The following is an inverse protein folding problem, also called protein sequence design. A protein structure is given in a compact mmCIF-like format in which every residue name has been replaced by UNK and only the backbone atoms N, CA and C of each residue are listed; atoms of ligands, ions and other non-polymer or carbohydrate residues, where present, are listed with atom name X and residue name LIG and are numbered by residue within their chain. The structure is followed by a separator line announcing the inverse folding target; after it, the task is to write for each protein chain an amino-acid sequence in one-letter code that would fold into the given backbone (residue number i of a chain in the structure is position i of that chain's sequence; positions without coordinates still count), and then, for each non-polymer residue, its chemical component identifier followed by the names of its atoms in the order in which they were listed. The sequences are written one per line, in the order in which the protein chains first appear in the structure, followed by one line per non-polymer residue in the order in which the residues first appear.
data_IF_155796190469
#
_entry.id   IF_155796190469
#
_cell.length_a   1.000
_cell.length_b   1.000
_cell.length_c   1.000
_cell.angle_alpha   90.00
_cell.angle_beta   90.00
_cell.angle_gamma   90.00
#
_symmetry.space_group_name_H-M   'P 1'
#
loop_
_entity.id
_entity.type
_entity.pdbx_description
1 polymer ?
#
# COMPACT_ATOMS: atom_id res chain seq x y z
N UNK A 1 5.32 -29.39 -2.21
CA UNK A 1 4.52 -29.39 -0.69
C UNK A 1 4.12 -30.71 -0.10
N UNK A 2 4.85 -31.50 -0.44
CA UNK A 2 4.48 -32.69 0.33
C UNK A 2 4.52 -33.36 1.46
N UNK A 3 5.68 -32.42 1.99
CA UNK A 3 6.12 -32.38 3.23
C UNK A 3 5.97 -31.06 3.95
N UNK A 4 4.78 -30.32 3.54
CA UNK A 4 4.20 -29.31 4.36
C UNK A 4 3.73 -29.23 5.63
N UNK A 5 4.06 -28.82 6.68
CA UNK A 5 4.02 -29.08 8.31
C UNK A 5 4.23 -30.32 8.77
N UNK A 6 5.05 -31.05 8.08
CA UNK A 6 5.46 -32.51 8.46
C UNK A 6 7.02 -32.06 8.90
N UNK A 7 7.17 -33.40 10.25
CA UNK A 7 8.16 -33.13 11.05
C UNK A 7 9.87 -32.91 9.98
N UNK A 8 10.29 -32.52 9.99
CA UNK A 8 11.83 -31.72 8.91
C UNK A 8 11.47 -31.72 7.71
N UNK A 9 9.94 -31.46 7.41
CA UNK A 9 9.51 -30.53 6.05
C UNK A 9 9.71 -29.21 6.01
N UNK A 10 9.03 -28.82 5.11
CA UNK A 10 8.62 -27.18 4.85
C UNK A 10 7.25 -26.51 6.31
N UNK A 11 7.90 -25.49 6.75
CA UNK A 11 7.14 -24.65 7.73
C UNK A 11 5.78 -24.42 7.07
N UNK A 12 4.83 -24.23 8.19
CA UNK A 12 3.01 -23.94 7.87
C UNK A 12 3.39 -22.23 7.44
N UNK A 13 4.43 -21.56 7.57
CA UNK A 13 4.94 -20.15 7.49
C UNK A 13 6.31 -19.89 6.36
N UNK A 14 6.00 -18.59 5.80
CA UNK A 14 7.36 -18.64 5.80
C UNK A 14 8.56 -18.50 6.53
N UNK A 15 10.17 -18.85 6.08
CA UNK A 15 10.97 -18.80 7.28
C UNK A 15 12.15 -18.53 6.37
N UNK A 16 13.43 -17.69 7.09
CA UNK A 16 13.98 -17.46 6.09
C UNK A 16 15.40 -18.28 5.79
N UNK A 17 15.15 -19.07 6.94
CA UNK A 17 16.29 -20.05 7.12
C UNK A 17 15.31 -21.12 5.72
N UNK A 18 14.93 -21.37 5.00
CA UNK A 18 13.83 -22.13 4.27
C UNK A 18 14.31 -21.29 3.12
N UNK A 19 14.28 -20.13 2.62
CA UNK A 19 14.17 -19.44 1.42
C UNK A 19 15.20 -18.29 2.05
N UNK A 20 16.09 -17.71 0.66
CA UNK A 20 16.96 -16.25 0.80
C UNK A 20 15.49 -15.18 0.30
N UNK A 21 14.28 -15.95 -0.20
CA UNK A 21 13.01 -15.13 -0.10
C UNK A 21 12.00 -14.51 0.86
N UNK A 22 11.67 -15.37 2.30
CA UNK A 22 11.53 -15.01 3.05
C UNK A 22 11.99 -14.40 4.03
N UNK A 23 11.74 -12.89 3.93
CA UNK A 23 12.54 -11.82 4.82
C UNK A 23 11.91 -11.67 6.20
N UNK A 24 10.85 -12.63 6.52
CA UNK A 24 10.33 -12.44 7.91
C UNK A 24 8.84 -13.94 8.19
N UNK A 25 9.68 -14.17 9.32
CA UNK A 25 8.90 -15.12 10.15
C UNK A 25 7.57 -14.56 10.90
N UNK A 26 6.22 -14.77 9.76
CA UNK A 26 4.52 -14.27 10.78
C UNK A 26 4.12 -14.91 10.78
N UNK A 27 3.26 -15.83 11.53
CA UNK A 27 2.32 -16.67 11.92
C UNK A 27 0.89 -15.96 12.17
N UNK A 28 1.02 -14.76 12.39
CA UNK A 28 -0.14 -14.06 12.79
C UNK A 28 -0.51 -13.06 11.62
N UNK A 29 -1.97 -12.63 11.10
CA UNK A 29 -1.83 -12.18 10.59
C UNK A 29 -1.87 -10.48 11.19
N UNK A 30 -2.24 -9.53 10.53
CA UNK A 30 -2.37 -7.88 10.59
C UNK A 30 -1.24 -7.16 11.31
N UNK A 31 0.47 -8.06 10.98
CA UNK A 31 1.75 -7.55 11.67
C UNK A 31 2.37 -6.66 10.17
N UNK A 32 2.00 -7.04 9.13
CA UNK A 32 2.45 -6.60 8.12
C UNK A 32 3.08 -5.03 8.14
N UNK A 33 2.70 -4.08 8.11
CA UNK A 33 2.83 -2.82 8.20
C UNK A 33 3.65 -2.70 9.03
N UNK A 34 3.90 -3.20 10.85
CA UNK A 34 4.50 -2.57 11.68
C UNK A 34 5.99 -3.11 11.77
N UNK A 35 5.90 -4.51 10.87
CA UNK A 35 7.19 -5.54 10.38
C UNK A 35 7.93 -4.55 9.25
N UNK A 36 7.02 -4.05 8.22
CA UNK A 36 7.47 -3.35 7.40
C UNK A 36 8.24 -1.81 7.77
N UNK A 37 7.73 -1.32 8.49
CA UNK A 37 8.20 -0.10 9.39
C UNK A 37 9.31 0.03 9.89
N UNK A 38 9.64 -1.37 10.95
CA UNK A 38 10.50 -2.02 11.31
C UNK A 38 11.61 -2.18 10.45
N UNK A 39 11.89 -2.57 9.55
CA UNK A 39 12.54 -2.62 8.64
C UNK A 39 13.15 -1.44 7.40
N UNK A 40 11.79 -0.46 7.18
CA UNK A 40 12.37 0.41 6.77
C UNK A 40 13.14 1.55 7.45
N UNK A 41 12.70 1.77 8.63
CA UNK A 41 13.74 2.75 9.89
C UNK A 41 14.88 1.86 10.14
N UNK A 42 14.90 0.60 10.29
CA UNK A 42 16.64 0.01 9.96
C UNK A 42 17.23 0.42 9.15
N UNK A 43 16.87 0.27 7.55
CA UNK A 43 16.95 0.67 6.17
C UNK A 43 17.93 2.07 6.49
N UNK A 44 16.86 3.12 6.98
CA UNK A 44 17.10 4.60 7.08
C UNK A 44 18.76 4.84 8.02
N UNK A 45 18.43 4.04 9.38
CA UNK A 45 19.49 3.89 10.06
C UNK A 45 20.49 3.62 9.92
N UNK A 46 21.00 2.40 9.02
CA UNK A 46 21.50 1.94 8.66
C UNK A 46 22.69 2.51 7.23
N UNK A 47 22.14 3.76 7.00
CA UNK A 47 22.38 4.44 5.51
C UNK A 47 22.30 3.53 4.28
N UNK A 48 20.84 2.66 4.60
CA UNK A 48 21.09 1.89 3.43
C UNK A 48 19.88 2.27 2.35
N UNK A 49 19.37 1.90 0.65
CA UNK A 49 19.21 1.99 -0.21
C UNK A 49 18.33 0.69 -0.68
N UNK A 50 17.36 0.12 -0.16
CA UNK A 50 16.12 -0.82 -0.60
C UNK A 50 15.03 -0.24 -0.35
N UNK A 51 14.17 -0.59 -1.49
CA UNK A 51 12.38 -0.87 -1.19
C UNK A 51 12.31 -1.96 -0.22
N UNK A 52 11.12 -1.02 0.41
CA UNK A 52 10.37 -1.97 1.61
C UNK A 52 9.23 -2.20 1.28
N UNK A 53 8.11 -3.23 0.97
CA UNK A 53 6.81 -3.43 0.78
C UNK A 53 6.24 -4.17 1.92
N UNK A 54 5.21 -3.78 2.37
CA UNK A 54 4.10 -5.13 3.09
C UNK A 54 3.01 -5.04 2.14
N UNK A 55 2.84 -6.44 1.73
CA UNK A 55 2.17 -7.24 1.72
C UNK A 55 0.99 -7.28 2.22
N UNK A 56 -0.54 -7.18 2.27
CA UNK A 56 -1.60 -7.68 3.23
C UNK A 56 -2.73 -8.00 2.90
N UNK A 57 -3.25 -8.97 2.78
CA UNK A 57 -4.88 -9.00 3.15
C UNK A 57 -6.19 -8.21 3.64
N UNK A 58 -6.88 -7.31 2.73
CA UNK A 58 -8.42 -7.05 3.23
C UNK A 58 -9.14 -7.44 4.75
N UNK A 59 -8.52 -8.35 5.11
CA UNK A 59 -9.13 -9.71 6.05
C UNK A 59 -8.46 -8.84 7.46
N UNK A 60 -6.75 -9.09 7.26
CA UNK A 60 -5.71 -8.74 7.83
C UNK A 60 -5.96 -7.17 8.22
N UNK A 61 -6.36 -6.49 7.58
CA UNK A 61 -6.94 -4.93 7.80
C UNK A 61 -8.07 -4.96 8.92
N UNK A 62 -8.77 -6.20 9.02
CA UNK A 62 -9.57 -5.80 10.40
C UNK A 62 -9.30 -6.28 11.45
N UNK A 63 -7.83 -6.41 11.79
CA UNK A 63 -7.14 -6.55 13.27
C UNK A 63 -6.91 -5.17 13.52
N UNK A 64 -6.54 -4.90 15.08
CA UNK A 64 -6.38 -4.11 15.53
C UNK A 64 -4.49 -3.40 15.08
N UNK A 65 -4.14 -4.45 15.45
CA UNK A 65 -2.48 -4.18 15.18
C UNK A 65 -2.37 -3.48 13.65
N UNK A 66 -3.41 -3.85 12.63
CA UNK A 66 -2.79 -3.06 11.53
C UNK A 66 -2.98 -1.55 11.76
N UNK A 67 -4.51 -1.35 12.40
CA UNK A 67 -3.70 0.20 12.67
C UNK A 67 -2.96 0.91 13.36
N UNK A 68 -2.28 0.12 14.78
CA UNK A 68 -1.28 0.74 15.13
C UNK A 68 -0.58 0.65 14.23
N UNK A 69 0.09 -0.12 13.38
CA UNK A 69 1.19 -0.18 12.46
C UNK A 69 0.74 0.83 11.60
N UNK A 70 0.11 1.36 10.91
CA UNK A 70 -1.09 2.71 9.95
C UNK A 70 -0.67 3.79 10.36
N UNK A 71 -0.48 4.03 11.56
CA UNK A 71 -0.51 5.04 12.62
C UNK A 71 0.68 5.43 12.69
N UNK A 72 1.38 4.56 13.35
CA UNK A 72 2.77 4.61 13.71
C UNK A 72 3.69 4.99 11.93
N UNK A 73 3.57 4.60 11.37
CA UNK A 73 4.10 4.41 9.75
C UNK A 73 3.35 5.96 9.26
N UNK A 74 2.51 6.42 9.16
CA UNK A 74 2.33 7.28 8.73
C UNK A 74 2.87 9.03 9.92
N UNK A 75 3.05 8.06 11.01
CA UNK A 75 3.25 9.39 11.89
C UNK A 75 5.02 9.51 11.36
N UNK A 76 5.89 8.61 11.53
CA UNK A 76 7.14 8.20 11.18
C UNK A 76 7.76 9.04 9.85
N UNK A 77 6.75 8.87 8.48
CA UNK A 77 7.16 9.20 7.00
C UNK A 77 8.39 8.63 6.90
N UNK A 78 8.34 7.36 7.45
CA UNK A 78 9.92 6.25 6.91
C UNK A 78 9.16 5.95 5.33
N UNK A 79 10.03 6.19 4.26
CA UNK A 79 10.04 5.60 3.07
C UNK A 79 9.37 4.08 2.64
N UNK A 80 8.07 3.93 2.44
CA UNK A 80 7.42 2.39 2.54
C UNK A 80 6.22 2.07 1.52
N UNK A 81 6.02 1.14 0.87
CA UNK A 81 4.97 0.93 0.36
C UNK A 81 3.98 -0.03 0.97
N UNK A 82 2.99 -0.15 1.00
CA UNK A 82 1.82 -0.54 1.57
C UNK A 82 0.99 -1.04 0.07
N UNK A 83 0.93 -2.53 -0.10
CA UNK A 83 0.34 -3.22 -0.94
C UNK A 83 -1.04 -3.77 -0.25
N UNK A 84 -2.42 -2.99 -0.31
CA UNK A 84 -3.33 -3.87 -0.40
C UNK A 84 -4.40 -4.40 -1.05
N UNK A 85 -4.03 -6.19 -0.68
CA UNK A 85 -4.81 -7.28 -1.62
C UNK A 85 -6.43 -6.80 -1.18
N UNK A 86 -7.44 -6.63 -1.94
CA UNK A 86 -8.97 -6.54 -1.33
C UNK A 86 -9.56 -7.28 -2.25
N UNK A 87 -9.92 -8.38 -1.68
CA UNK A 87 -10.95 -9.24 -2.83
C UNK A 87 -12.18 -9.24 -1.94
N UNK A 88 -12.64 -9.47 -0.84
CA UNK A 88 -13.87 -8.59 -0.17
C UNK A 88 -14.05 -10.03 0.71
N UNK A 89 -12.75 -11.09 0.69
CA UNK A 89 -13.26 -12.56 1.07
C UNK A 89 -12.04 -12.50 2.49
N UNK A 90 -12.28 -13.09 3.50
CA UNK A 90 -11.56 -13.37 4.70
C UNK A 90 -11.51 -15.59 4.61
N UNK A 91 -11.84 -15.90 5.38
CA UNK A 91 -12.44 -16.99 5.78
C UNK A 91 -13.98 -17.32 5.14
N UNK A 92 -14.42 -16.11 5.90
CA UNK A 92 -15.80 -15.80 5.31
C UNK A 92 -16.04 -13.79 5.10
N UNK A 93 -17.15 -13.82 4.34
CA UNK A 93 -17.24 -12.11 3.91
C UNK A 93 -16.76 -11.67 5.14
N UNK A 94 -15.99 -10.43 4.39
CA UNK A 94 -15.40 -9.42 5.83
C UNK A 94 -16.98 -8.40 6.14
N UNK A 95 -16.45 -8.28 7.70
CA UNK A 95 -17.99 -7.71 8.31
C UNK A 95 -17.05 -6.18 8.43
N UNK A 96 -17.88 -5.20 9.03
CA UNK A 96 -17.55 -4.08 9.87
C UNK A 96 -17.63 -2.55 9.04
N UNK A 97 -17.11 -1.55 9.86
CA UNK A 97 -17.34 -0.49 8.87
C UNK A 97 -16.01 -0.37 7.69
N UNK A 98 -14.90 -1.15 8.40
CA UNK A 98 -13.69 -1.12 7.21
C UNK A 98 -14.10 -1.46 6.06
N UNK A 99 -14.76 -2.85 6.00
CA UNK A 99 -15.45 -3.76 4.95
C UNK A 99 -16.26 -2.87 4.20
N UNK A 100 -17.34 -2.43 4.47
CA UNK A 100 -18.11 -0.75 4.02
C UNK A 100 -17.52 -0.05 3.40
N UNK A 101 -16.29 0.51 3.67
CA UNK A 101 -15.46 2.00 3.59
C UNK A 101 -14.90 1.59 2.67
N UNK A 102 -13.91 0.18 2.25
CA UNK A 102 -13.27 -0.36 1.47
C UNK A 102 -14.43 -0.14 -0.09
N UNK A 103 -15.67 -1.56 0.09
CA UNK A 103 -16.05 -1.73 -0.89
C UNK A 103 -16.71 -0.21 -1.40
N UNK A 104 -16.44 0.82 -0.62
CA UNK A 104 -17.19 2.50 -1.35
C UNK A 104 -16.18 2.79 -2.00
N UNK A 105 -14.55 2.83 -1.66
CA UNK A 105 -13.61 2.81 -2.64
C UNK A 105 -13.48 1.74 -3.82
N UNK A 106 -13.66 0.75 -4.00
CA UNK A 106 -13.62 0.07 -5.21
C UNK A 106 -14.77 0.91 -6.42
N UNK A 107 -15.73 1.57 -5.82
CA UNK A 107 -16.76 2.27 -6.75
C UNK A 107 -16.05 3.51 -7.60
N UNK A 108 -15.13 4.04 -7.41
CA UNK A 108 -14.47 5.35 -7.74
C UNK A 108 -12.76 4.91 -8.57
N UNK A 109 -13.14 3.80 -9.47
CA UNK A 109 -11.74 4.03 -10.43
C UNK A 109 -11.68 5.03 -11.43
N UNK A 110 -12.85 5.81 -11.94
CA UNK A 110 -12.44 7.06 -12.32
C UNK A 110 -11.70 8.48 -12.12
N UNK A 111 -11.47 8.22 -10.82
CA UNK A 111 -10.62 9.45 -10.65
C UNK A 111 -9.24 8.92 -10.78
N UNK A 112 -9.01 8.27 -10.71
CA UNK A 112 -7.28 7.51 -10.70
C UNK A 112 -6.62 7.90 -11.66
N UNK A 113 -8.13 7.59 -13.03
CA UNK A 113 -7.33 7.05 -14.55
C UNK A 113 -6.72 8.62 -14.74
N UNK A 114 -8.07 9.48 -14.53
CA UNK A 114 -8.04 10.93 -14.60
C UNK A 114 -6.53 11.77 -14.30
N UNK A 115 -6.35 10.98 -12.86
CA UNK A 115 -5.23 11.57 -12.03
C UNK A 115 -3.48 11.00 -13.12
N UNK A 116 -3.67 10.11 -13.32
CA UNK A 116 -2.80 9.65 -14.15
C UNK A 116 -2.28 9.80 -15.11
N UNK A 117 -3.58 10.29 -15.92
CA UNK A 117 -3.52 10.73 -17.28
C UNK A 117 -2.93 12.52 -17.17
N UNK A 118 -3.61 13.20 -16.81
CA UNK A 118 -3.56 14.68 -16.08
C UNK A 118 -1.93 14.54 -16.04
N UNK A 119 -1.07 13.82 -14.93
CA UNK A 119 0.02 13.79 -14.82
C UNK A 119 1.01 13.42 -15.81
N UNK A 120 0.70 12.36 -16.93
CA UNK A 120 1.71 11.81 -17.57
C UNK A 120 1.61 13.19 -18.85
N UNK A 121 0.84 13.87 -19.20
CA UNK A 121 0.03 14.53 -19.91
C UNK A 121 1.18 16.28 -19.30
N UNK A 122 1.03 16.45 -18.21
CA UNK A 122 1.93 18.05 -17.85
C UNK A 122 3.28 17.66 -17.84
N UNK A 123 3.33 16.48 -17.41
CA UNK A 123 5.20 16.37 -16.96
C UNK A 123 5.96 16.47 -18.10
N UNK A 124 6.05 16.25 -19.61
CA UNK A 124 6.49 16.38 -20.43
C UNK A 124 7.05 17.83 -21.02
N UNK A 125 6.00 18.95 -20.21
CA UNK A 125 6.85 20.36 -20.75
C UNK A 125 7.20 20.39 -19.66
N UNK A 126 8.00 22.08 -19.66
CA UNK A 126 8.63 22.59 -18.43
C UNK A 126 7.56 24.14 -18.04
N UNK A 127 6.54 24.28 -19.28
CA UNK A 127 5.31 25.02 -18.81
C UNK A 127 4.15 24.12 -18.05
N UNK A 128 4.41 22.88 -18.68
CA UNK A 128 3.21 22.38 -17.73
C UNK A 128 3.69 22.02 -16.54
N UNK A 129 5.03 21.85 -16.03
CA UNK A 129 5.38 21.36 -14.78
C UNK A 129 5.13 22.84 -13.76
N UNK A 130 5.29 24.09 -14.05
CA UNK A 130 4.69 25.47 -13.96
C UNK A 130 3.51 25.19 -12.94
N UNK A 131 2.51 24.59 -14.56
CA UNK A 131 0.96 24.91 -14.21
C UNK A 131 0.39 23.59 -13.15
N UNK A 132 0.86 22.64 -13.43
CA UNK A 132 1.24 21.74 -12.44
C UNK A 132 1.36 22.24 -11.19
N UNK A 133 2.36 22.74 -10.85
CA UNK A 133 2.56 23.31 -8.81
C UNK A 133 1.61 24.32 -8.93
N UNK A 134 0.80 25.35 -9.63
CA UNK A 134 0.17 26.10 -9.31
C UNK A 134 -1.26 25.34 -9.67
N UNK A 135 -1.56 24.86 -10.59
CA UNK A 135 -2.87 24.16 -10.27
C UNK A 135 -3.32 22.78 -9.34
N UNK A 136 -2.03 22.14 -8.72
CA UNK A 136 -1.67 21.06 -8.17
C UNK A 136 -2.58 21.66 -6.88
N UNK A 137 -2.21 23.04 -6.20
CA UNK A 137 -2.51 23.17 -4.60
C UNK A 137 -3.74 23.63 -4.09
N UNK A 138 -4.67 24.36 -5.89
CA UNK A 138 -5.85 24.89 -5.86
C UNK A 138 -6.76 23.35 -6.13
N UNK A 139 -6.08 22.41 -6.74
CA UNK A 139 -6.94 21.05 -7.08
C UNK A 139 -6.88 20.07 -6.50
N UNK A 140 -6.14 20.02 -4.99
CA UNK A 140 -6.06 19.16 -3.82
C UNK A 140 -6.49 19.39 -3.24
N UNK A 141 -6.86 20.87 -2.73
CA UNK A 141 -8.02 21.74 -1.65
C UNK A 141 -9.19 21.32 -2.35
N UNK A 142 -9.63 21.49 -3.75
CA UNK A 142 -10.83 21.04 -3.92
C UNK A 142 -11.38 19.60 -4.17
N UNK A 143 -10.23 18.85 -4.45
CA UNK A 143 -10.40 17.60 -4.22
C UNK A 143 -10.62 17.29 -2.75
N UNK A 144 -10.06 17.52 -1.86
CA UNK A 144 -10.61 17.31 -0.24
C UNK A 144 -11.86 17.86 0.12
N UNK A 145 -12.43 19.19 -0.32
CA UNK A 145 -13.73 19.72 -0.19
C UNK A 145 -14.68 18.63 -0.89
N UNK A 146 -14.57 18.03 -2.58
CA UNK A 146 -15.26 17.86 -2.66
C UNK A 146 -15.74 16.20 -2.56
N UNK A 147 -14.86 15.41 -2.67
CA UNK A 147 -14.16 14.05 -2.98
C UNK A 147 -14.04 13.23 -1.42
N UNK A 148 -13.68 14.07 -0.47
CA UNK A 148 -12.96 13.78 0.88
C UNK A 148 -11.67 13.12 0.66
N UNK A 149 -11.03 12.97 1.65
CA UNK A 149 -9.94 12.04 2.22
C UNK A 149 -9.98 10.77 2.30
N UNK A 150 -9.67 9.72 1.46
CA UNK A 150 -9.24 8.99 2.06
C UNK A 150 -9.09 8.18 3.50
N UNK A 151 -9.18 6.80 4.17
CA UNK A 151 -8.47 6.59 5.40
C UNK A 151 -7.08 6.74 5.41
N UNK A 152 -6.60 6.07 4.25
CA UNK A 152 -5.42 6.27 4.30
C UNK A 152 -4.52 7.42 4.18
N UNK A 153 -4.90 8.40 3.38
CA UNK A 153 -4.53 9.95 3.10
C UNK A 153 -4.49 10.72 4.66
N UNK A 154 -5.84 10.31 5.57
CA UNK A 154 -6.23 10.99 6.75
C UNK A 154 -4.60 10.45 7.73
N UNK A 155 -4.05 9.45 7.32
CA UNK A 155 -3.12 9.00 8.24
C UNK A 155 -1.56 9.01 7.80
N UNK A 156 -1.79 9.98 6.57
CA UNK A 156 -0.52 10.68 6.33
C UNK A 156 0.30 9.54 5.03
N UNK A 157 -0.32 8.47 4.37
CA UNK A 157 0.01 7.71 2.96
C UNK A 157 -0.45 8.33 1.75
N UNK A 158 0.23 8.48 1.04
CA UNK A 158 0.05 8.82 -0.72
C UNK A 158 -1.08 7.12 -1.46
N UNK A 159 -2.56 7.37 -1.18
CA UNK A 159 -3.07 6.13 -2.14
C UNK A 159 -2.88 6.74 -3.40
N UNK A 160 -2.59 5.56 -4.10
CA UNK A 160 -2.52 5.53 -5.96
C UNK A 160 -3.47 4.24 -6.01
N UNK A 161 -4.73 4.12 -5.22
CA UNK A 161 -5.59 2.80 -5.60
C UNK A 161 -6.89 3.72 -6.01
N UNK A 162 -8.42 2.39 -6.21
CA UNK A 162 -7.80 1.16 -6.31
C UNK A 162 -7.63 0.82 -7.78
N UNK A 163 -7.01 -0.51 -8.18
CA UNK A 163 -6.56 -0.58 -9.44
C UNK A 163 -6.87 -2.40 -9.25
N UNK A 164 -7.42 -2.70 -10.87
CA UNK A 164 -7.97 -4.48 -10.50
C UNK A 164 -6.16 -4.94 -10.36
N UNK A 165 -6.43 -5.88 -9.65
CA UNK A 165 -5.04 -6.90 -9.06
C UNK A 165 -4.68 -7.60 -9.82
N UNK A 166 -5.34 -8.18 -11.65
CA UNK A 166 -4.77 -8.59 -12.44
C UNK A 166 -5.19 -8.19 -13.57
N UNK A 167 -4.32 -6.66 -13.60
CA UNK A 167 -3.70 -5.78 -14.78
C UNK A 167 -2.87 -5.90 -13.87
N UNK A 168 -1.99 -6.53 -14.52
CA UNK A 168 -0.25 -6.85 -14.14
C UNK A 168 0.45 -5.11 -14.58
N UNK A 169 0.50 -4.73 -16.16
CA UNK A 169 0.79 -3.67 -16.44
C UNK A 169 0.35 -2.65 -15.83
N UNK A 170 -1.02 -2.34 -15.38
CA UNK A 170 -1.03 -1.34 -14.34
C UNK A 170 -0.67 -1.31 -12.96
N UNK A 171 -0.37 -2.64 -12.43
CA UNK A 171 0.44 -2.18 -10.98
C UNK A 171 1.82 -2.00 -11.28
N UNK A 172 2.50 -2.97 -12.15
CA UNK A 172 4.24 -2.40 -12.18
C UNK A 172 4.25 -0.84 -12.08
N UNK A 173 3.03 -0.12 -13.40
CA UNK A 173 2.90 0.93 -13.36
C UNK A 173 3.12 2.13 -12.21
N UNK A 174 2.06 1.56 -11.60
CA UNK A 174 2.06 2.13 -9.81
C UNK A 174 3.14 2.25 -9.01
N UNK A 175 3.58 0.78 -9.42
CA UNK A 175 4.64 0.74 -8.58
C UNK A 175 5.93 1.26 -8.76
N UNK A 176 6.32 1.70 -10.09
CA UNK A 176 7.27 2.42 -10.67
C UNK A 176 6.96 4.15 -10.39
N UNK A 177 5.65 4.35 -9.93
CA UNK A 177 5.36 5.47 -9.95
C UNK A 177 5.12 5.99 -7.76
N UNK A 178 5.38 4.70 -7.08
CA UNK A 178 5.17 4.65 -6.09
C UNK A 178 6.76 5.16 -5.35
N UNK A 179 6.96 3.75 -6.32
CA UNK A 179 8.96 4.19 -5.73
C UNK A 179 9.79 5.43 -6.04
N UNK A 180 8.71 6.44 -7.30
CA UNK A 180 9.46 7.53 -7.57
C UNK A 180 8.93 8.78 -6.60
N UNK A 181 8.51 8.16 -5.63
CA UNK A 181 7.60 9.39 -4.78
C UNK A 181 7.98 9.82 -3.51
N UNK A 182 9.18 8.62 -3.46
CA UNK A 182 10.58 8.34 -2.70
C UNK A 182 11.70 9.15 -2.80
#
# INVERSE_FOLDING_TARGET
FDTLRQRGGLSGFPKPCESVHDAFIAGHASNAVSVALGMARARTMAGEDYHVLALMGDGALTGGLSYEGFNNAGASREPMIVLLNDNGMSITPNVGAISRYLAQARLRPKYLDLKLWYRQTTAKSAFGRRLYALTHKVKEHMRRSILGTTLFENLGFTYLGPVDGHDIARIETLLKTAVALH
#
